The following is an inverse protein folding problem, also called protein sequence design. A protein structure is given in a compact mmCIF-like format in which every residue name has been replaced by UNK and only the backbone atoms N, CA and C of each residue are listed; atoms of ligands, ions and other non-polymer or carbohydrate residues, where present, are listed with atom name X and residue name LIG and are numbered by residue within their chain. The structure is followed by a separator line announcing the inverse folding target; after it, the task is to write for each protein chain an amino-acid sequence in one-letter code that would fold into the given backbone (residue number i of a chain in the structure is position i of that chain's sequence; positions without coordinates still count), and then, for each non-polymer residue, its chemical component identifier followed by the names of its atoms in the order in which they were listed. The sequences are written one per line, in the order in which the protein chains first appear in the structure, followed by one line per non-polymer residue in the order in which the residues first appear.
data_IF_263314262378
#
_entry.id   IF_263314262378
#
_cell.length_a   1.000
_cell.length_b   1.000
_cell.length_c   1.000
_cell.angle_alpha   90.00
_cell.angle_beta   90.00
_cell.angle_gamma   90.00
#
_symmetry.space_group_name_H-M   'P 1'
#
loop_
_entity.id
_entity.type
_entity.pdbx_description
1 polymer ?
#
# COMPACT_ATOMS: atom_id res chain seq x y z
N UNK A 1 44.05 -44.92 -6.98
CA UNK A 1 43.31 -44.28 -7.95
C UNK A 1 42.20 -44.26 -7.48
N UNK A 2 41.63 -43.71 -6.01
CA UNK A 2 40.50 -43.73 -5.95
C UNK A 2 40.24 -41.69 -5.36
N UNK A 3 39.82 -41.00 -6.26
CA UNK A 3 39.57 -39.56 -5.80
C UNK A 3 38.32 -38.84 -6.66
N UNK A 4 38.17 -39.36 -7.89
CA UNK A 4 37.18 -38.53 -8.75
C UNK A 4 35.94 -39.09 -7.95
N UNK A 5 35.51 -39.75 -8.52
CA UNK A 5 34.13 -40.53 -8.02
C UNK A 5 33.54 -39.99 -6.54
N UNK A 6 34.44 -40.01 -5.82
CA UNK A 6 33.94 -39.82 -4.47
C UNK A 6 33.97 -38.16 -4.11
N UNK A 7 34.52 -37.39 -4.76
CA UNK A 7 34.94 -36.31 -5.27
C UNK A 7 33.33 -35.24 -5.40
N UNK A 8 33.08 -35.91 -6.72
CA UNK A 8 31.95 -36.02 -7.52
C UNK A 8 30.21 -36.04 -6.85
N UNK A 9 30.58 -37.28 -5.99
CA UNK A 9 29.75 -37.53 -4.75
C UNK A 9 29.14 -36.28 -4.15
N UNK A 10 30.69 -36.63 -2.86
CA UNK A 10 30.03 -35.24 -2.27
C UNK A 10 29.91 -33.60 -2.17
N UNK A 11 30.10 -33.79 -3.72
CA UNK A 11 29.93 -32.50 -4.37
C UNK A 11 28.26 -32.14 -4.70
N UNK A 12 27.87 -33.39 -5.15
CA UNK A 12 26.29 -33.39 -5.81
C UNK A 12 25.26 -33.61 -3.90
N UNK A 13 26.20 -34.55 -2.83
CA UNK A 13 25.03 -34.16 -1.72
C UNK A 13 25.32 -32.75 -0.96
N UNK A 14 26.41 -32.08 -0.86
CA UNK A 14 26.34 -31.05 -0.79
C UNK A 14 25.52 -29.80 -1.10
N UNK A 15 25.37 -29.53 -3.02
CA UNK A 15 24.27 -29.56 -3.55
C UNK A 15 23.20 -29.70 -3.01
N UNK A 16 22.39 -30.46 -2.78
CA UNK A 16 21.30 -31.64 -2.39
C UNK A 16 20.80 -30.86 -1.27
N UNK A 17 21.83 -30.53 -0.24
CA UNK A 17 22.13 -30.40 1.30
C UNK A 17 21.43 -28.79 1.14
N UNK A 18 22.26 -28.18 0.23
CA UNK A 18 21.90 -26.74 0.56
C UNK A 18 20.67 -26.08 -0.54
N UNK A 19 20.06 -26.94 -1.31
CA UNK A 19 18.99 -26.82 -2.37
C UNK A 19 17.76 -27.32 -1.31
N UNK A 20 17.75 -28.17 0.04
CA UNK A 20 17.35 -28.79 0.32
C UNK A 20 16.57 -27.71 2.17
N UNK A 21 17.90 -27.04 2.20
CA UNK A 21 18.35 -26.10 3.13
C UNK A 21 17.14 -25.14 3.03
N UNK A 22 17.25 -24.24 1.56
CA UNK A 22 17.06 -23.74 0.91
C UNK A 22 15.11 -23.43 1.06
N UNK A 23 15.09 -24.79 0.67
CA UNK A 23 13.59 -25.10 0.66
C UNK A 23 12.79 -25.20 1.96
N UNK A 24 13.67 -25.70 2.89
CA UNK A 24 13.02 -25.61 4.06
C UNK A 24 12.86 -24.17 5.03
N UNK A 25 13.53 -23.26 4.79
CA UNK A 25 13.73 -22.06 5.26
C UNK A 25 12.63 -21.22 4.39
N UNK A 26 12.04 -21.83 3.92
CA UNK A 26 10.35 -20.57 3.16
C UNK A 26 11.15 -19.61 2.62
N UNK A 27 12.38 -19.70 2.36
CA UNK A 27 13.08 -18.51 1.52
C UNK A 27 12.77 -18.38 0.07
N UNK A 28 11.69 -18.38 -0.72
CA UNK A 28 11.13 -18.32 -1.38
C UNK A 28 12.43 -16.95 -2.68
N UNK A 29 12.95 -17.00 -3.29
CA UNK A 29 13.66 -16.37 -4.37
C UNK A 29 12.86 -15.37 -4.45
N UNK A 30 11.43 -15.01 -4.67
CA UNK A 30 10.64 -14.61 -4.83
C UNK A 30 10.05 -13.10 -3.92
N UNK A 31 10.54 -13.60 -2.65
CA UNK A 31 10.64 -12.66 -1.29
C UNK A 31 11.71 -11.94 -1.36
N UNK A 32 13.09 -12.30 -2.10
CA UNK A 32 13.81 -12.04 -1.85
C UNK A 32 13.81 -10.53 -2.93
N UNK A 33 13.33 -10.68 -3.93
CA UNK A 33 13.01 -9.52 -5.30
C UNK A 33 12.12 -8.58 -4.71
N UNK A 34 11.35 -8.81 -3.72
CA UNK A 34 9.83 -8.33 -2.84
C UNK A 34 11.24 -7.29 -2.00
N UNK A 35 11.70 -7.86 -0.99
CA UNK A 35 12.67 -7.27 -0.23
C UNK A 35 13.86 -6.66 -0.85
N UNK A 36 14.29 -6.67 -1.76
CA UNK A 36 14.92 -5.61 -3.02
C UNK A 36 14.24 -4.26 -3.31
N UNK A 37 13.03 -4.46 -3.65
CA UNK A 37 12.25 -3.52 -3.98
C UNK A 37 11.78 -2.38 -2.73
N UNK A 38 11.93 -3.46 -1.97
CA UNK A 38 11.68 -2.25 -0.75
C UNK A 38 13.02 -1.35 0.23
N UNK A 39 14.44 -1.97 0.21
CA UNK A 39 15.19 -1.77 0.74
C UNK A 39 16.44 -0.67 -0.16
N UNK A 40 16.03 -0.44 -2.09
CA UNK A 40 17.20 0.07 -2.42
C UNK A 40 16.46 1.40 -3.19
N UNK A 41 15.86 1.93 -2.22
CA UNK A 41 15.01 3.58 -2.81
C UNK A 41 15.33 4.96 -1.93
N UNK A 42 16.09 4.88 -0.52
CA UNK A 42 16.54 4.89 0.22
C UNK A 42 18.36 5.10 -0.17
N UNK A 43 18.40 6.12 -0.98
CA UNK A 43 19.47 7.18 -0.68
C UNK A 43 19.14 7.59 -2.61
N UNK A 44 19.12 8.95 -1.91
CA UNK A 44 19.57 10.35 -3.56
C UNK A 44 18.93 10.04 -4.34
N UNK A 45 17.52 10.65 -4.74
CA UNK A 45 17.16 11.23 -6.24
C UNK A 45 16.57 12.36 -5.42
N UNK A 46 16.83 13.51 -6.02
CA UNK A 46 16.03 14.39 -5.52
C UNK A 46 14.02 14.54 -5.39
N UNK A 47 13.39 14.85 -4.38
CA UNK A 47 12.52 14.95 -3.81
C UNK A 47 11.12 14.81 -5.13
N UNK A 48 10.55 13.84 -5.45
CA UNK A 48 9.32 13.32 -5.70
C UNK A 48 8.95 12.46 -4.50
N UNK A 49 8.19 13.31 -3.66
CA UNK A 49 7.51 12.29 -2.51
C UNK A 49 6.36 11.41 -3.49
N UNK A 50 6.48 9.96 -3.18
CA UNK A 50 5.61 9.39 -3.68
C UNK A 50 4.13 9.71 -3.24
N UNK A 51 3.41 9.92 -4.34
CA UNK A 51 1.75 10.34 -4.05
C UNK A 51 1.05 9.54 -3.11
N UNK A 52 1.56 8.62 -2.79
CA UNK A 52 0.86 7.17 -2.17
C UNK A 52 0.70 7.54 -1.12
N UNK A 53 1.96 8.52 -0.17
CA UNK A 53 2.05 9.32 0.89
C UNK A 53 1.42 10.26 1.34
N UNK A 54 1.18 11.66 0.28
CA UNK A 54 0.21 12.92 0.48
C UNK A 54 -1.15 12.41 0.43
N UNK A 55 -1.76 11.64 -0.58
CA UNK A 55 -2.62 11.20 -0.85
C UNK A 55 -3.61 10.18 0.73
N UNK A 56 -2.85 9.40 1.06
CA UNK A 56 -3.04 8.30 2.28
C UNK A 56 -2.78 9.06 3.43
N UNK A 57 -1.89 9.76 3.66
CA UNK A 57 -2.13 11.26 4.58
C UNK A 57 -2.99 11.48 5.31
N UNK A 58 -3.59 12.24 4.22
CA UNK A 58 -4.63 13.14 4.25
C UNK A 58 -5.99 12.25 4.08
N UNK A 59 -5.96 10.89 3.26
CA UNK A 59 -7.37 10.05 4.37
C UNK A 59 -7.40 9.91 5.45
N UNK A 60 -6.53 9.20 5.76
CA UNK A 60 -6.05 8.80 7.65
C UNK A 60 -6.37 9.59 8.14
N UNK A 61 -6.22 11.38 8.16
CA UNK A 61 -6.84 12.46 8.88
C UNK A 61 -7.86 12.96 8.34
N UNK A 62 -8.75 12.60 7.61
CA UNK A 62 -10.03 12.53 7.22
C UNK A 62 -10.61 11.47 7.70
N UNK A 63 -10.00 10.60 7.78
CA UNK A 63 -10.97 9.42 8.73
C UNK A 63 -11.24 9.38 10.19
N UNK A 64 -10.03 10.14 11.08
CA UNK A 64 -9.93 10.42 12.45
C UNK A 64 -10.77 12.19 12.91
N UNK A 65 -10.60 13.13 11.52
CA UNK A 65 -11.36 14.19 12.24
C UNK A 65 -12.74 14.36 12.33
N UNK A 66 -13.21 14.90 13.02
CA UNK A 66 -14.83 14.86 14.05
C UNK A 66 -15.08 16.43 13.49
N UNK A 67 -14.04 17.32 13.14
CA UNK A 67 -14.03 18.88 12.87
C UNK A 67 -14.75 19.28 11.65
N UNK A 68 -16.04 19.51 11.33
CA UNK A 68 -16.89 19.34 10.39
C UNK A 68 -15.84 20.46 9.15
N UNK A 69 -15.52 21.82 9.77
CA UNK A 69 -14.25 22.47 9.16
C UNK A 69 -13.07 21.53 8.37
N UNK A 70 -12.70 21.07 9.24
CA UNK A 70 -11.50 20.57 8.99
C UNK A 70 -11.71 19.52 7.96
N UNK A 71 -12.65 18.46 8.20
CA UNK A 71 -13.39 18.19 6.79
C UNK A 71 -13.41 18.72 5.39
N UNK A 72 -14.02 19.27 5.37
CA UNK A 72 -14.46 20.00 4.11
C UNK A 72 -12.73 20.33 3.97
N UNK A 73 -12.19 20.72 4.63
CA UNK A 73 -10.52 21.31 3.81
C UNK A 73 -9.93 20.54 3.55
N UNK A 74 -9.72 19.03 4.16
CA UNK A 74 -9.22 17.55 3.73
C UNK A 74 -9.89 17.41 2.47
N UNK A 75 -11.34 17.40 2.46
CA UNK A 75 -11.94 17.02 1.26
C UNK A 75 -11.33 17.63 0.01
N UNK A 76 -11.17 19.26 0.03
CA UNK A 76 -10.53 20.06 -0.93
C UNK A 76 -9.00 19.94 -1.68
N UNK A 77 -8.29 19.64 -0.08
CA UNK A 77 -6.73 19.01 -0.41
C UNK A 77 -6.72 17.82 -1.18
N UNK A 78 -7.52 16.58 -0.76
CA UNK A 78 -7.53 15.48 -1.51
C UNK A 78 -8.13 15.31 -2.65
N UNK A 79 -9.06 16.13 -3.01
CA UNK A 79 -9.43 16.50 -4.49
C UNK A 79 -8.83 16.94 -5.40
N UNK A 80 -8.07 18.00 -5.05
CA UNK A 80 -6.55 18.76 -5.64
C UNK A 80 -5.49 17.90 -6.14
N UNK A 81 -5.03 16.72 -5.08
CA UNK A 81 -4.57 16.50 -5.32
C UNK A 81 -4.09 14.85 -6.24
N UNK A 82 -5.73 14.61 -6.16
CA UNK A 82 -6.36 13.07 -7.08
C UNK A 82 -6.66 13.77 -8.64
N UNK A 83 -7.35 15.07 -8.64
CA UNK A 83 -7.02 15.34 -9.89
C UNK A 83 -5.79 15.90 -10.61
N UNK A 84 -5.11 16.39 -9.58
CA UNK A 84 -3.47 16.14 -10.48
C UNK A 84 -2.72 15.08 -10.88
N UNK A 85 -3.22 14.11 -9.97
CA UNK A 85 -2.67 13.28 -10.19
C UNK A 85 -3.58 12.59 -11.25
N UNK A 86 -4.56 11.83 -11.67
CA UNK A 86 -4.95 12.03 -12.85
C UNK A 86 -4.87 12.92 -14.00
N UNK A 87 -4.38 13.99 -14.18
CA UNK A 87 -3.95 14.79 -15.28
C UNK A 87 -2.46 14.32 -15.67
N UNK A 88 -1.93 13.96 -14.54
CA UNK A 88 0.08 13.98 -14.58
C UNK A 88 -0.03 11.91 -15.35
N UNK A 89 -1.16 10.89 -14.92
CA UNK A 89 -0.61 10.14 -15.10
C UNK A 89 -2.00 8.66 -15.01
N UNK A 90 -2.99 9.48 -16.05
CA UNK A 90 -4.19 9.09 -16.08
C UNK A 90 -4.80 7.42 -16.36
N UNK A 91 -3.46 7.04 -17.18
CA UNK A 91 -3.80 5.49 -17.33
C UNK A 91 -3.00 4.22 -16.28
N UNK A 92 -2.51 4.97 -15.25
CA UNK A 92 -1.46 3.67 -14.33
C UNK A 92 -2.94 3.87 -13.10
N UNK A 93 -2.20 2.52 -12.58
CA UNK A 93 -2.70 1.88 -11.07
C UNK A 93 -2.87 3.28 -10.07
N UNK A 94 -2.12 4.11 -10.11
CA UNK A 94 -1.90 5.12 -9.33
C UNK A 94 -3.21 6.95 -9.77
N UNK A 95 -3.28 6.39 -11.36
CA UNK A 95 -4.63 7.27 -11.85
C UNK A 95 -6.27 6.64 -11.63
N UNK A 96 -6.08 5.65 -11.80
CA UNK A 96 -7.25 4.79 -11.79
C UNK A 96 -7.36 4.94 -9.90
N UNK A 97 -6.70 4.92 -9.30
CA UNK A 97 -7.42 4.98 -7.58
C UNK A 97 -7.37 6.80 -7.53
N UNK A 98 -6.81 7.50 -8.13
CA UNK A 98 -7.29 8.92 -7.79
C UNK A 98 -8.71 8.98 -8.44
N UNK A 99 -9.13 8.86 -9.57
CA UNK A 99 -10.30 8.22 -10.33
C UNK A 99 -11.39 8.38 -9.05
N UNK A 100 -10.50 6.89 -8.34
CA UNK A 100 -11.72 6.09 -7.47
C UNK A 100 -12.30 6.97 -6.18
N UNK A 101 -11.02 7.80 -5.83
CA UNK A 101 -10.96 8.20 -4.75
C UNK A 101 -12.07 9.78 -4.74
N UNK A 102 -11.81 10.22 -6.36
CA UNK A 102 -12.72 11.66 -6.76
C UNK A 102 -14.14 10.85 -6.67
N UNK A 103 -14.71 10.03 -7.07
CA UNK A 103 -15.87 9.40 -7.49
C UNK A 103 -16.38 8.98 -5.69
N UNK A 104 -15.96 8.81 -4.94
CA UNK A 104 -15.83 8.37 -3.51
C UNK A 104 -16.20 9.77 -3.22
N UNK A 105 -15.19 10.71 -3.06
CA UNK A 105 -15.28 11.87 -2.46
C UNK A 105 -16.87 12.63 -2.66
N UNK A 106 -17.07 12.48 -4.04
CA UNK A 106 -18.50 12.61 -4.67
C UNK A 106 -19.81 12.24 -3.85
N UNK A 107 -19.73 11.52 -3.25
CA UNK A 107 -20.92 10.66 -2.69
C UNK A 107 -20.52 10.35 -0.95
N UNK A 108 -19.40 11.49 -0.51
CA UNK A 108 -18.82 11.59 0.88
C UNK A 108 -19.86 12.37 1.64
N UNK A 109 -20.78 11.98 2.50
CA UNK A 109 -21.41 12.70 3.50
C UNK A 109 -20.08 13.30 4.91
N UNK A 110 -20.41 14.28 4.49
CA UNK A 110 -19.58 14.81 5.74
C UNK A 110 -20.17 14.57 7.54
N UNK A 111 -22.00 15.07 7.73
CA UNK A 111 -22.59 14.35 8.90
C UNK A 111 -22.49 13.14 8.90
N UNK A 112 -22.60 12.12 8.47
CA UNK A 112 -23.13 10.85 8.31
C UNK A 112 -21.34 10.51 8.95
N UNK A 113 -20.14 11.21 8.22
CA UNK A 113 -19.06 10.59 8.63
C UNK A 113 -18.90 11.02 10.30
N UNK A 114 -19.25 12.26 10.71
CA UNK A 114 -19.08 12.94 12.19
C UNK A 114 -19.63 11.93 12.99
N UNK A 115 -21.38 11.70 12.63
CA UNK A 115 -21.88 10.97 13.56
C UNK A 115 -21.64 9.29 13.40
N UNK A 116 -20.93 8.99 12.34
CA UNK A 116 -20.57 7.90 12.26
C UNK A 116 -18.87 7.36 13.73
N UNK A 117 -18.36 8.25 13.89
CA UNK A 117 -17.03 7.92 14.29
C UNK A 117 -17.77 8.64 15.84
N UNK A 118 -18.37 9.89 16.38
CA UNK A 118 -19.17 9.84 17.50
C UNK A 118 -20.06 8.65 17.72
N UNK A 119 -20.49 7.91 17.37
CA UNK A 119 -20.87 6.66 17.66
C UNK A 119 -20.20 5.21 17.78
N UNK A 120 -19.19 5.34 17.31
CA UNK A 120 -18.23 3.97 17.17
C UNK A 120 -17.25 3.97 17.90
N UNK A 121 -16.90 4.99 18.51
CA UNK A 121 -15.77 5.36 18.67
C UNK A 121 -13.96 5.00 17.85
N UNK A 122 -13.27 5.99 18.26
CA UNK A 122 -11.93 6.50 17.41
C UNK A 122 -11.34 5.91 16.00
N UNK A 123 -12.30 4.83 15.40
CA UNK A 123 -11.40 3.93 14.63
C UNK A 123 -12.44 3.82 13.25
N UNK A 124 -12.54 4.63 12.30
CA UNK A 124 -12.67 4.22 11.44
C UNK A 124 -11.63 4.61 10.26
N UNK A 125 -11.77 3.77 9.60
CA UNK A 125 -10.55 3.54 8.37
C UNK A 125 -11.11 3.96 6.68
N UNK A 126 -10.19 4.52 6.09
CA UNK A 126 -10.62 4.68 4.68
C UNK A 126 -10.07 3.37 3.72
N UNK A 127 -10.49 2.55 3.45
CA UNK A 127 -10.00 1.19 2.56
C UNK A 127 -9.98 1.48 1.06
N UNK A 128 -9.36 1.15 0.43
CA UNK A 128 -9.56 0.68 -0.93
C UNK A 128 -9.63 -0.67 -0.88
N UNK A 129 -10.91 -0.77 -2.06
CA UNK A 129 -11.58 -2.26 -2.60
C UNK A 129 -11.05 -2.63 -3.94
N UNK A 130 -9.69 -3.22 -4.07
CA UNK A 130 -9.68 -3.71 -4.94
C UNK A 130 -10.31 -4.43 -6.08
N UNK A 131 -11.51 -4.93 -5.57
CA UNK A 131 -12.36 -5.92 -6.76
C UNK A 131 -13.27 -4.98 -7.03
N UNK A 132 -13.99 -3.87 -6.48
CA UNK A 132 -15.12 -3.01 -6.55
C UNK A 132 -14.43 -1.73 -7.38
N UNK A 133 -13.06 -1.88 -7.20
CA UNK A 133 -12.35 -0.56 -7.73
C UNK A 133 -12.65 0.51 -6.87
N UNK A 134 -13.18 0.67 -5.61
CA UNK A 134 -13.60 2.24 -4.88
C UNK A 134 -13.60 2.00 -3.32
N UNK A 135 -13.59 3.30 -2.80
CA UNK A 135 -13.06 3.77 -1.18
C UNK A 135 -14.39 3.35 -0.67
N UNK A 136 -13.94 2.49 0.59
CA UNK A 136 -15.22 2.68 1.82
C UNK A 136 -14.54 3.35 2.79
N UNK A 137 -15.53 3.76 3.54
CA UNK A 137 -15.58 3.80 5.24
C UNK A 137 -15.84 3.20 5.70
N UNK A 138 -14.99 2.37 6.41
CA UNK A 138 -14.90 0.78 7.79
C UNK A 138 -14.67 1.51 8.84
N UNK A 139 -15.44 0.98 9.70
CA UNK A 139 -15.58 1.51 11.76
C UNK A 139 -15.28 0.02 11.77
N UNK A 140 -13.95 0.21 12.42
CA UNK A 140 -13.18 -0.67 13.20
C UNK A 140 -13.70 -0.62 14.31
N UNK A 141 -14.73 -1.39 14.29
CA UNK A 141 -15.06 -1.81 16.06
C UNK A 141 -14.49 -2.51 16.69
N UNK A 142 -13.33 -1.89 17.95
CA UNK A 142 -12.84 -2.65 18.82
C UNK A 142 -13.45 -3.73 19.78
#
# INVERSE_FOLDING_TARGET
MINQVSLSLTIFLLIFMIVSFILMLGVSPFAWRAFQNIRVESKNTQKIRPLRRSISDYLEKLSESKDEAEIYKLIETIRKEAKKTMRIQPHTDQGQQADSILKWLDNFIVHRHISDLKNHGESAQIRYNAQKKDFKLMIVAQ
#
